data_IF_076357613571
#
_entry.id   IF_076357613571
#
_cell.length_a   1.000
_cell.length_b   1.000
_cell.length_c   1.000
_cell.angle_alpha   90.00
_cell.angle_beta   90.00
_cell.angle_gamma   90.00
#
_symmetry.space_group_name_H-M   'P 1'
#
loop_
_entity.id
_entity.type
_entity.pdbx_description
1 polymer ?
#
# COMPACT_ATOMS: atom_id res chain seq x y z
N UNK A 1 -3.65 -12.62 13.69
CA UNK A 1 -3.09 -13.97 13.84
C UNK A 1 -1.52 -14.51 13.44
N UNK A 2 -0.26 -15.03 14.34
CA UNK A 2 1.09 -15.22 13.98
C UNK A 2 1.11 -17.00 14.26
N UNK A 3 1.77 -16.88 13.01
CA UNK A 3 1.39 -18.43 12.58
C UNK A 3 3.45 -19.03 12.63
N UNK A 4 3.64 -19.56 13.23
CA UNK A 4 5.27 -20.16 12.32
C UNK A 4 5.49 -21.67 12.42
N UNK A 5 6.00 -21.94 11.03
CA UNK A 5 6.05 -23.22 10.87
C UNK A 5 7.59 -23.75 10.41
N UNK A 6 8.18 -24.78 11.32
CA UNK A 6 9.79 -25.07 10.60
C UNK A 6 9.67 -25.62 9.26
N UNK A 7 10.46 -25.00 8.33
CA UNK A 7 10.40 -25.68 7.31
C UNK A 7 12.07 -26.42 6.80
N UNK A 8 11.98 -27.42 6.44
CA UNK A 8 13.76 -27.56 6.31
C UNK A 8 14.13 -27.09 4.62
N UNK A 9 15.35 -26.45 4.57
CA UNK A 9 16.73 -27.45 5.42
C UNK A 9 17.14 -26.86 7.27
N UNK A 10 16.31 -25.49 6.90
CA UNK A 10 16.69 -24.37 8.29
C UNK A 10 16.13 -23.06 7.92
N UNK A 11 14.56 -22.89 7.28
CA UNK A 11 13.66 -21.99 7.37
C UNK A 11 13.33 -22.26 8.46
N UNK A 12 12.61 -20.82 8.78
CA UNK A 12 10.97 -20.67 9.62
C UNK A 12 10.44 -19.99 8.82
N UNK A 13 8.69 -20.28 8.00
CA UNK A 13 8.04 -19.90 7.35
C UNK A 13 7.12 -19.14 8.78
N UNK A 14 6.80 -17.73 8.09
CA UNK A 14 6.04 -16.68 9.23
C UNK A 14 4.70 -16.01 8.70
N UNK A 15 3.83 -16.60 8.96
CA UNK A 15 2.53 -16.05 9.19
C UNK A 15 1.61 -14.90 9.16
N UNK A 16 1.64 -13.49 9.31
CA UNK A 16 0.91 -12.55 10.00
C UNK A 16 -0.36 -12.17 9.58
N UNK A 17 -1.15 -12.37 10.02
CA UNK A 17 -2.27 -11.59 9.60
C UNK A 17 -3.00 -10.32 10.84
N UNK A 18 -3.24 -9.19 10.05
CA UNK A 18 -3.71 -8.72 11.31
C UNK A 18 -4.89 -7.36 10.45
N UNK A 19 -5.29 -6.73 11.85
CA UNK A 19 -6.38 -5.67 11.54
C UNK A 19 -6.03 -4.40 11.58
N UNK A 20 -4.98 -3.41 10.65
CA UNK A 20 -4.42 -1.83 10.92
C UNK A 20 -5.56 -1.30 11.15
N UNK A 21 -6.09 -0.06 12.05
CA UNK A 21 -6.39 1.38 11.49
C UNK A 21 -5.74 1.83 10.14
N UNK A 22 -6.39 2.47 9.73
CA UNK A 22 -5.39 3.47 8.72
C UNK A 22 -4.94 4.51 8.91
N UNK A 23 -5.45 4.99 10.42
CA UNK A 23 -4.75 6.11 10.41
C UNK A 23 -3.32 5.89 11.25
N UNK A 24 -2.94 4.70 11.96
CA UNK A 24 -1.57 3.79 11.95
C UNK A 24 -0.54 3.47 11.15
N UNK A 25 -1.15 3.45 10.11
CA UNK A 25 -1.20 3.53 8.42
C UNK A 25 -0.20 4.73 8.39
N UNK A 26 -1.05 5.94 8.12
CA UNK A 26 -0.82 7.04 8.00
C UNK A 26 0.28 7.61 8.85
N UNK A 27 -0.03 7.36 10.43
CA UNK A 27 0.75 7.53 11.30
C UNK A 27 2.49 6.91 11.06
N UNK A 28 2.59 5.75 10.62
CA UNK A 28 3.56 5.21 10.46
C UNK A 28 4.42 5.97 9.11
N UNK A 29 4.01 5.85 8.09
CA UNK A 29 4.48 6.70 7.02
C UNK A 29 5.09 7.96 7.22
N UNK A 30 4.42 8.82 7.97
CA UNK A 30 4.72 10.08 8.43
C UNK A 30 5.77 10.29 9.35
N UNK A 31 6.05 8.78 10.12
CA UNK A 31 7.41 8.40 11.08
C UNK A 31 8.77 8.40 10.42
N UNK A 32 8.49 7.80 8.91
CA UNK A 32 9.03 7.60 8.15
C UNK A 32 9.47 8.68 6.91
N UNK A 33 9.14 9.98 7.49
CA UNK A 33 9.27 11.13 6.70
C UNK A 33 8.49 11.35 5.39
N UNK A 34 7.78 10.38 5.46
CA UNK A 34 6.56 10.67 3.91
C UNK A 34 5.58 11.39 4.48
N UNK A 35 4.99 12.32 3.37
CA UNK A 35 3.83 13.42 3.57
C UNK A 35 2.44 12.66 3.24
N UNK A 36 1.47 12.41 3.78
CA UNK A 36 0.70 11.41 3.28
C UNK A 36 -0.44 12.97 2.46
N UNK A 37 -1.36 12.99 1.66
CA UNK A 37 -2.11 13.74 0.91
C UNK A 37 -3.10 13.25 0.48
N UNK A 38 -4.15 13.78 0.19
CA UNK A 38 -5.70 13.25 -0.62
C UNK A 38 -5.43 13.09 -1.65
N UNK A 39 -6.00 12.41 -2.47
CA UNK A 39 -5.31 12.25 -3.61
C UNK A 39 -7.01 11.37 -4.37
N UNK A 40 -7.04 11.91 -5.52
CA UNK A 40 -8.24 11.30 -6.49
C UNK A 40 -7.67 10.51 -7.76
N UNK A 41 -7.73 9.39 -7.52
CA UNK A 41 -7.29 8.38 -8.89
C UNK A 41 -8.99 8.40 -9.56
N UNK A 42 -8.44 8.69 -10.50
CA UNK A 42 -9.64 9.04 -11.66
C UNK A 42 -9.30 7.75 -12.58
N UNK A 43 -10.31 6.72 -12.84
CA UNK A 43 -10.74 5.93 -13.99
C UNK A 43 -11.51 6.19 -14.79
N UNK A 44 -10.64 6.45 -16.35
CA UNK A 44 -11.11 7.22 -17.15
C UNK A 44 -12.48 6.17 -17.75
N UNK A 45 -13.84 6.84 -18.29
CA UNK A 45 -14.85 5.83 -18.74
C UNK A 45 -14.34 4.81 -20.10
N UNK A 46 -14.28 3.71 -20.09
CA UNK A 46 -13.96 2.54 -21.60
C UNK A 46 -15.13 2.41 -21.80
N UNK A 47 -14.42 1.90 -22.95
CA UNK A 47 -15.81 1.36 -24.14
C UNK A 47 -15.14 0.27 -25.03
N UNK A 48 -15.64 -0.82 -24.69
CA UNK A 48 -15.07 -2.24 -25.53
C UNK A 48 -16.08 -2.44 -26.15
N UNK A 49 -16.01 -3.56 -26.68
CA UNK A 49 -16.72 -4.14 -27.95
C UNK A 49 -18.11 -4.79 -26.90
N UNK A 50 -17.53 -5.22 -25.72
CA UNK A 50 -18.48 -5.89 -25.09
C UNK A 50 -19.44 -5.17 -23.55
N UNK A 51 -18.23 -4.28 -22.91
CA UNK A 51 -17.83 -3.61 -22.05
C UNK A 51 -18.18 -1.84 -21.73
N UNK A 52 -18.90 -2.08 -21.45
CA UNK A 52 -19.06 0.15 -21.13
C UNK A 52 -19.57 -0.01 -19.41
N UNK A 53 -17.74 0.85 -18.73
CA UNK A 53 -17.59 1.13 -18.22
C UNK A 53 -17.35 2.58 -17.58
N UNK A 54 -18.68 2.63 -16.97
CA UNK A 54 -18.61 4.51 -16.35
C UNK A 54 -17.23 4.77 -16.04
N UNK A 55 -16.52 6.35 -16.06
CA UNK A 55 -15.74 7.37 -15.45
C UNK A 55 -16.06 6.50 -13.29
N UNK A 56 -14.86 6.56 -12.71
CA UNK A 56 -15.12 6.04 -11.80
C UNK A 56 -13.96 6.70 -11.46
N UNK A 57 -14.32 7.61 -9.72
CA UNK A 57 -13.27 8.12 -9.01
C UNK A 57 -12.93 7.87 -7.78
N UNK A 58 -12.29 7.21 -7.08
CA UNK A 58 -11.92 6.90 -5.85
C UNK A 58 -10.64 8.04 -5.08
N UNK A 59 -11.49 8.47 -4.03
CA UNK A 59 -10.72 9.31 -3.14
C UNK A 59 -10.17 8.52 -2.05
N UNK A 60 -8.67 8.76 -2.31
CA UNK A 60 -7.61 8.06 -1.15
C UNK A 60 -6.44 9.12 -0.99
N UNK A 61 -5.36 8.96 -0.86
CA UNK A 61 -4.19 9.20 0.12
C UNK A 61 -3.15 8.54 -1.07
N UNK A 62 -2.07 9.61 -1.12
CA UNK A 62 -0.79 9.68 -1.82
C UNK A 62 0.35 9.53 -0.49
N UNK A 63 1.29 8.60 -0.38
CA UNK A 63 2.60 8.85 0.17
C UNK A 63 3.83 9.39 -0.34
N UNK A 64 4.35 10.51 -0.33
CA UNK A 64 5.88 11.22 -1.14
C UNK A 64 6.37 11.76 -0.47
N UNK A 65 7.19 11.82 -0.73
CA UNK A 65 8.96 12.42 -0.28
C UNK A 65 8.36 13.85 -0.95
N UNK A 66 9.30 14.82 -0.24
CA UNK A 66 9.64 16.27 -0.02
C UNK A 66 9.35 16.55 -2.40
N UNK A 67 10.12 15.64 -3.11
CA UNK A 67 10.17 16.39 -4.26
C UNK A 67 9.14 15.29 -5.47
N UNK A 68 8.70 14.31 -4.40
CA UNK A 68 7.68 13.53 -5.32
C UNK A 68 6.38 14.46 -5.94
N UNK A 69 6.03 14.15 -7.20
CA UNK A 69 4.84 14.10 -7.38
C UNK A 69 3.69 13.09 -7.35
N UNK A 70 2.23 13.35 -6.65
CA UNK A 70 1.27 11.93 -6.46
C UNK A 70 1.06 11.51 -7.72
N UNK A 71 1.18 10.57 -7.37
CA UNK A 71 0.40 9.23 -8.15
C UNK A 71 -0.02 7.93 -8.17
N UNK A 72 -0.57 7.08 -8.69
CA UNK A 72 -1.04 5.75 -8.88
C UNK A 72 -0.15 5.02 -7.92
N UNK A 73 1.08 4.94 -8.96
CA UNK A 73 2.21 4.13 -7.98
C UNK A 73 2.64 4.75 -6.48
N UNK A 74 2.31 5.61 -6.13
CA UNK A 74 2.61 6.26 -4.47
C UNK A 74 1.29 6.44 -3.94
N UNK A 75 0.07 5.54 -3.85
CA UNK A 75 -0.86 5.54 -2.98
C UNK A 75 -0.08 4.98 -1.73
N UNK A 76 -0.85 5.32 -0.87
CA UNK A 76 -0.29 5.27 0.62
C UNK A 76 -0.32 3.32 1.51
N UNK A 77 -1.28 2.99 0.20
CA UNK A 77 -1.11 1.49 0.90
C UNK A 77 0.06 0.65 -0.16
N UNK A 78 0.30 1.19 -1.36
CA UNK A 78 1.57 0.77 -2.01
C UNK A 78 3.00 0.92 -1.56
N UNK A 79 3.01 2.44 -1.09
CA UNK A 79 4.12 2.65 -0.16
C UNK A 79 3.96 1.77 1.33
N UNK A 80 3.00 1.51 1.59
CA UNK A 80 3.29 0.94 3.04
C UNK A 80 3.49 -0.33 3.49
N UNK A 81 3.14 -0.66 2.12
CA UNK A 81 3.60 -2.81 1.79
C UNK A 81 5.16 -2.75 1.44
N UNK A 82 5.47 -1.66 0.55
CA UNK A 82 6.88 -1.67 0.29
C UNK A 82 7.96 -1.58 1.46
N UNK A 83 7.58 -0.64 2.49
CA UNK A 83 8.35 -0.27 3.47
C UNK A 83 8.05 -1.26 4.91
N UNK A 84 7.15 -1.95 4.67
CA UNK A 84 6.52 -2.90 5.78
C UNK A 84 8.03 -4.39 5.22
N UNK A 85 7.72 -4.95 3.50
CA UNK A 85 8.25 -5.92 2.95
C UNK A 85 10.05 -5.59 3.25
N UNK A 86 10.84 -4.09 3.10
CA UNK A 86 11.87 -4.02 3.41
C UNK A 86 12.10 -4.28 5.07
N UNK A 87 11.20 -3.54 5.78
CA UNK A 87 11.57 -3.66 7.22
C UNK A 87 11.89 -5.11 7.49
N UNK A 88 10.63 -5.92 6.99
CA UNK A 88 10.46 -7.46 7.69
C UNK A 88 12.27 -8.30 6.45
N UNK A 89 12.37 -7.67 5.83
CA UNK A 89 13.71 -8.56 5.24
C UNK A 89 14.95 -8.20 5.92
N UNK A 90 14.69 -7.19 6.84
CA UNK A 90 16.09 -6.88 7.24
C UNK A 90 16.29 -7.56 8.49
N UNK A 91 15.40 -8.42 8.75
CA UNK A 91 15.36 -9.25 10.10
C UNK A 91 15.50 -10.65 9.73
#
# INVERSE_FOLDING_TARGET
MIRLTPKPPDLIQMEIQMHIPQLDVINFLQKKGYEVKAYTLVFPATEEMLLSEPRTELHTFTATKPNENQSEENLFLNVFEKEIKEFLNEI
#
